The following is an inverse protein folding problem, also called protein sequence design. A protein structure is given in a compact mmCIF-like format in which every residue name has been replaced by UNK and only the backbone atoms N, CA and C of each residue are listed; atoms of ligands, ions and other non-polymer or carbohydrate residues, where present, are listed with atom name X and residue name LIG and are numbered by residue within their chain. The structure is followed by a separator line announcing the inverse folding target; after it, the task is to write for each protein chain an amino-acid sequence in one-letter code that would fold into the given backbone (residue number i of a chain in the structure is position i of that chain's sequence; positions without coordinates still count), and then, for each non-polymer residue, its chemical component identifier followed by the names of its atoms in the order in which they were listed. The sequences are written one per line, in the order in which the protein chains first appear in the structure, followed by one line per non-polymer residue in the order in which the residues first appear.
data_IF_412345246933
#
_entry.id   IF_412345246933
#
_cell.length_a   1.000
_cell.length_b   1.000
_cell.length_c   1.000
_cell.angle_alpha   90.00
_cell.angle_beta   90.00
_cell.angle_gamma   90.00
#
_symmetry.space_group_name_H-M   'P 1'
#
loop_
_entity.id
_entity.type
_entity.pdbx_description
1 polymer ?
#
# COMPACT_ATOMS: atom_id res chain seq x y z
N UNK A 1 51.69 9.15 -72.53
CA UNK A 1 50.97 8.40 -73.71
C UNK A 1 52.15 7.17 -73.93
N UNK A 2 51.42 5.99 -74.18
CA UNK A 2 50.10 5.55 -75.00
C UNK A 2 49.32 4.95 -73.68
N UNK A 3 48.44 4.81 -74.89
CA UNK A 3 47.05 3.65 -74.84
C UNK A 3 47.16 2.14 -74.81
N UNK A 4 46.36 1.72 -75.53
CA UNK A 4 44.86 1.27 -75.18
C UNK A 4 44.22 -0.16 -74.72
N UNK A 5 42.97 -0.31 -74.33
CA UNK A 5 42.07 -1.52 -74.63
C UNK A 5 41.80 -2.96 -74.58
N UNK A 6 41.23 -3.42 -73.93
CA UNK A 6 40.17 -4.58 -74.08
C UNK A 6 40.11 -5.35 -73.00
N UNK A 7 38.93 -6.24 -72.79
CA UNK A 7 38.37 -7.29 -72.98
C UNK A 7 36.80 -6.96 -72.51
N UNK A 8 35.83 -6.91 -72.61
CA UNK A 8 34.49 -7.67 -72.66
C UNK A 8 33.67 -8.05 -70.99
N UNK A 9 32.95 -7.63 -70.40
CA UNK A 9 31.54 -7.68 -70.41
C UNK A 9 31.07 -9.36 -71.07
N UNK A 10 30.84 -9.87 -70.01
CA UNK A 10 30.01 -11.05 -69.63
C UNK A 10 28.61 -11.29 -69.07
N UNK A 11 27.83 -10.85 -69.34
CA UNK A 11 26.50 -11.09 -69.29
C UNK A 11 26.25 -11.51 -67.78
N UNK A 12 25.12 -10.54 -66.92
CA UNK A 12 23.75 -11.21 -67.35
C UNK A 12 22.96 -12.17 -67.07
N UNK A 13 22.60 -13.22 -65.94
CA UNK A 13 21.09 -14.01 -65.90
C UNK A 13 21.64 -14.37 -64.66
N UNK A 14 21.34 -14.10 -63.46
CA UNK A 14 21.21 -15.27 -62.44
C UNK A 14 19.41 -14.17 -62.30
N UNK A 15 18.22 -15.01 -63.03
CA UNK A 15 17.16 -15.70 -62.13
C UNK A 15 16.68 -15.70 -61.10
N UNK A 16 15.98 -14.14 -60.42
CA UNK A 16 14.92 -14.44 -59.21
C UNK A 16 14.20 -16.09 -59.15
N UNK A 17 14.27 -16.21 -57.89
CA UNK A 17 13.83 -16.83 -57.13
C UNK A 17 13.06 -16.21 -55.68
N UNK A 18 12.18 -15.19 -56.22
CA UNK A 18 12.16 -14.46 -54.53
C UNK A 18 10.86 -15.45 -54.13
N UNK A 19 10.81 -16.29 -53.31
CA UNK A 19 9.65 -17.15 -52.18
C UNK A 19 9.09 -16.25 -51.44
N UNK A 20 8.33 -15.84 -52.06
CA UNK A 20 6.65 -15.13 -51.42
C UNK A 20 6.60 -16.30 -50.34
N UNK A 21 6.96 -16.21 -48.89
CA UNK A 21 5.93 -16.81 -47.86
C UNK A 21 4.97 -15.95 -47.62
N UNK A 22 3.70 -15.95 -47.89
CA UNK A 22 2.68 -15.05 -47.39
C UNK A 22 2.95 -15.33 -45.35
N UNK A 23 3.21 -14.95 -44.44
CA UNK A 23 3.04 -14.91 -43.21
C UNK A 23 1.78 -14.67 -43.23
N UNK A 24 1.10 -15.52 -42.09
CA UNK A 24 -0.28 -15.53 -41.69
C UNK A 24 0.23 -14.32 -40.44
N UNK A 25 -0.50 -13.73 -40.31
CA UNK A 25 -0.43 -12.81 -39.23
C UNK A 25 -1.54 -13.47 -37.93
N UNK A 26 -0.86 -14.21 -37.32
CA UNK A 26 -1.70 -14.91 -36.17
C UNK A 26 -1.94 -13.32 -35.09
N UNK A 27 -2.64 -12.58 -35.41
CA UNK A 27 -4.01 -12.04 -34.36
C UNK A 27 -3.86 -12.80 -33.21
N UNK A 28 -3.34 -13.34 -32.12
CA UNK A 28 -3.37 -13.39 -31.14
C UNK A 28 -4.45 -12.53 -30.16
N UNK A 29 -5.79 -12.48 -30.52
CA UNK A 29 -6.44 -12.07 -29.74
C UNK A 29 -5.87 -11.94 -27.87
N UNK A 30 -4.52 -10.82 -27.28
CA UNK A 30 -4.25 -10.79 -26.22
C UNK A 30 -5.92 -9.89 -25.52
N UNK A 31 -6.17 -11.16 -25.36
CA UNK A 31 -7.10 -10.99 -24.25
C UNK A 31 -6.29 -9.87 -22.97
N UNK A 32 -6.71 -9.53 -22.52
CA UNK A 32 -6.16 -8.54 -21.15
C UNK A 32 -5.98 -9.93 -19.80
N UNK A 33 -4.22 -9.69 -19.99
CA UNK A 33 -4.08 -10.49 -18.85
C UNK A 33 -4.20 -10.22 -17.69
N UNK A 34 -5.91 -10.56 -17.04
CA UNK A 34 -6.37 -10.44 -15.57
C UNK A 34 -5.14 -11.51 -15.23
N UNK A 35 -3.78 -10.20 -14.85
CA UNK A 35 -2.97 -10.86 -14.29
C UNK A 35 -3.32 -10.77 -12.51
N UNK A 36 -3.01 -12.53 -12.17
CA UNK A 36 -3.54 -13.06 -11.20
C UNK A 36 -2.45 -12.11 -10.12
N UNK A 37 -3.16 -11.34 -9.67
CA UNK A 37 -2.10 -10.65 -7.84
C UNK A 37 -0.47 -10.52 -8.11
N UNK A 38 -0.11 -9.60 -8.71
CA UNK A 38 1.57 -9.34 -8.63
C UNK A 38 1.55 -9.38 -7.50
N UNK A 39 2.46 -11.01 -7.17
CA UNK A 39 2.92 -11.38 -5.58
C UNK A 39 3.41 -9.83 -4.67
N UNK A 40 3.02 -9.33 -3.95
CA UNK A 40 2.85 -8.41 -3.08
C UNK A 40 3.93 -8.74 -2.74
N UNK A 41 5.20 -8.14 -3.01
CA UNK A 41 6.76 -8.27 -2.36
C UNK A 41 6.91 -7.11 -1.14
N UNK A 42 6.22 -7.82 -0.26
CA UNK A 42 6.11 -7.05 1.08
C UNK A 42 7.57 -6.50 1.54
N UNK A 43 8.35 -6.75 1.22
CA UNK A 43 9.81 -6.19 1.12
C UNK A 43 10.31 -5.35 0.96
N UNK A 44 9.46 -4.89 -0.46
CA UNK A 44 9.91 -3.57 -1.06
C UNK A 44 8.35 -2.58 -1.36
N UNK A 45 8.62 -1.30 -1.25
CA UNK A 45 7.86 -0.24 -1.40
C UNK A 45 7.49 -0.91 -2.74
N UNK A 46 5.83 -0.42 -2.77
CA UNK A 46 4.79 -0.69 -4.06
C UNK A 46 4.78 0.78 -4.29
N UNK A 47 4.04 0.98 -5.68
CA UNK A 47 3.35 2.02 -6.25
C UNK A 47 1.98 1.87 -6.31
N UNK A 48 0.91 2.80 -6.04
CA UNK A 48 -0.72 2.85 -6.52
C UNK A 48 -0.42 3.32 -7.48
N UNK A 49 -0.53 3.12 -8.59
CA UNK A 49 -0.50 3.53 -10.16
C UNK A 49 -1.75 4.31 -10.59
N UNK A 50 -1.70 5.13 -11.34
CA UNK A 50 -2.72 6.68 -11.70
C UNK A 50 -3.78 5.09 -11.51
N UNK A 51 -4.17 4.31 -12.16
CA UNK A 51 -5.61 3.62 -12.37
C UNK A 51 -5.81 3.14 -11.39
N UNK A 52 -5.19 2.89 -10.30
CA UNK A 52 -5.31 2.55 -9.05
C UNK A 52 -6.82 2.41 -8.71
N UNK A 53 -7.70 1.41 -8.69
CA UNK A 53 -9.35 1.18 -8.14
C UNK A 53 -9.07 0.53 -6.81
N UNK A 54 -9.65 0.87 -5.56
CA UNK A 54 -9.63 0.07 -4.76
C UNK A 54 -11.03 -1.28 -4.86
N UNK A 55 -9.71 -2.70 -4.99
CA UNK A 55 -10.20 -3.66 -4.73
C UNK A 55 -10.46 -4.40 -3.01
N UNK A 56 -11.63 -4.67 -2.77
CA UNK A 56 -11.80 -5.34 -1.13
C UNK A 56 -10.78 -6.59 -1.22
N UNK A 57 -10.45 -7.26 -2.33
CA UNK A 57 -9.88 -8.64 -2.53
C UNK A 57 -8.15 -8.28 -1.85
N UNK A 58 -7.91 -6.97 -2.19
CA UNK A 58 -6.51 -6.66 -1.94
C UNK A 58 -5.97 -6.26 -0.54
N UNK A 59 -7.02 -7.00 0.49
CA UNK A 59 -6.98 -6.81 2.05
C UNK A 59 -7.77 -5.55 2.43
N UNK A 60 -8.36 -5.25 1.59
CA UNK A 60 -8.92 -4.07 2.63
C UNK A 60 -10.46 -4.53 3.23
N UNK A 61 -10.50 -4.51 4.50
CA UNK A 61 -11.44 -5.12 5.50
C UNK A 61 -12.55 -3.65 5.77
N UNK A 62 -13.45 -3.35 5.42
CA UNK A 62 -14.37 -2.25 5.59
C UNK A 62 -14.50 -2.71 6.95
N UNK A 63 -13.91 -2.08 8.06
CA UNK A 63 -14.39 -2.12 9.48
C UNK A 63 -16.23 -1.60 9.36
N UNK A 64 -16.54 -2.83 9.99
CA UNK A 64 -17.83 -2.35 10.76
C UNK A 64 -18.01 -1.15 11.71
N UNK A 65 -18.22 0.18 11.07
CA UNK A 65 -18.30 1.33 12.00
C UNK A 65 -19.21 1.13 13.22
N UNK A 66 -19.61 -0.19 13.85
CA UNK A 66 -19.84 -0.61 15.32
C UNK A 66 -18.66 -0.11 16.43
N UNK A 67 -17.77 -0.35 16.11
CA UNK A 67 -16.52 -0.04 16.98
C UNK A 67 -15.67 1.15 16.87
N UNK A 68 -16.06 2.02 16.99
CA UNK A 68 -15.52 3.73 17.17
C UNK A 68 -16.12 4.16 17.45
N UNK A 69 -15.43 4.68 19.23
CA UNK A 69 -15.79 5.12 20.08
C UNK A 69 -16.33 6.82 19.88
N UNK A 70 -17.63 6.79 19.68
CA UNK A 70 -17.91 8.59 19.58
C UNK A 70 -18.25 9.25 20.24
N UNK A 71 -17.17 10.08 20.70
CA UNK A 71 -17.44 11.20 21.44
C UNK A 71 -17.24 12.48 20.85
N UNK A 72 -18.45 13.07 20.46
CA UNK A 72 -17.96 14.93 19.80
C UNK A 72 -19.32 14.83 19.71
N UNK A 73 -19.41 15.42 20.91
CA UNK A 73 -21.17 16.19 20.85
C UNK A 73 -21.63 16.98 19.30
N UNK A 74 -22.54 16.77 18.99
CA UNK A 74 -23.44 17.71 18.73
C UNK A 74 -24.62 17.14 18.63
N UNK A 75 -25.69 18.20 19.93
CA UNK A 75 -27.13 17.93 20.01
C UNK A 75 -28.31 18.09 18.94
N UNK A 76 -29.07 17.00 19.36
CA UNK A 76 -29.91 17.13 18.06
C UNK A 76 -31.13 16.48 18.87
N UNK A 77 -32.08 16.91 19.01
CA UNK A 77 -33.07 16.79 19.94
C UNK A 77 -34.61 15.62 19.37
N UNK A 78 -34.32 14.35 19.80
CA UNK A 78 -35.82 13.76 19.41
C UNK A 78 -36.76 14.09 19.69
N UNK A 79 -37.45 14.43 19.15
CA UNK A 79 -38.73 14.80 19.68
C UNK A 79 -39.49 13.96 19.06
N UNK A 80 -40.42 13.14 20.05
CA UNK A 80 -41.26 11.90 19.83
C UNK A 80 -42.29 12.22 18.38
N UNK A 81 -42.49 10.70 17.48
CA UNK A 81 -44.12 10.29 17.82
C UNK A 81 -43.78 8.80 17.19
N UNK A 82 -44.63 8.17 17.98
CA UNK A 82 -44.99 6.39 17.10
C UNK A 82 -45.74 6.59 16.12
N UNK A 83 -45.12 5.79 15.18
CA UNK A 83 -46.36 5.21 13.52
C UNK A 83 -46.22 3.67 13.40
N UNK A 84 -47.01 3.10 14.03
CA UNK A 84 -47.04 2.03 13.12
C UNK A 84 -47.34 1.81 11.87
N UNK A 85 -46.85 1.25 10.86
CA UNK A 85 -47.36 0.77 9.69
C UNK A 85 -46.46 0.16 8.78
N UNK A 86 -46.33 -1.44 8.21
CA UNK A 86 -46.51 -2.30 7.34
C UNK A 86 -45.10 -1.52 6.39
N UNK A 87 -44.36 -2.65 5.60
CA UNK A 87 -44.05 -3.05 4.47
C UNK A 87 -44.45 -2.46 3.10
N UNK A 88 -43.17 -2.16 2.22
CA UNK A 88 -42.85 -2.02 0.83
C UNK A 88 -42.16 -0.68 0.38
N UNK A 89 -40.71 -1.48 0.10
CA UNK A 89 -39.72 -0.98 -0.82
C UNK A 89 -39.56 0.32 -0.35
N UNK A 90 -38.40 0.32 0.42
CA UNK A 90 -37.46 1.85 0.32
C UNK A 90 -36.31 1.52 -0.36
N UNK A 91 -35.93 2.75 -1.12
CA UNK A 91 -34.83 3.06 -1.49
C UNK A 91 -33.72 3.56 -0.84
N UNK A 92 -33.36 2.42 -0.06
CA UNK A 92 -31.99 2.79 1.12
C UNK A 92 -31.24 3.98 0.73
N UNK A 93 -32.01 5.45 1.74
CA UNK A 93 -31.12 6.25 1.40
C UNK A 93 -29.87 6.25 1.36
N UNK A 94 -28.83 6.37 0.33
CA UNK A 94 -27.46 6.20 0.07
C UNK A 94 -26.59 7.41 1.18
N UNK A 95 -27.14 8.69 1.27
CA UNK A 95 -26.83 9.73 1.31
C UNK A 95 -26.11 10.15 3.10
N UNK A 96 -26.25 8.95 3.72
CA UNK A 96 -25.75 8.79 5.12
C UNK A 96 -24.72 7.99 5.13
N UNK A 97 -24.61 6.76 3.93
CA UNK A 97 -23.71 6.52 3.90
C UNK A 97 -22.23 6.70 3.47
N UNK A 98 -22.30 7.46 2.40
CA UNK A 98 -21.48 8.05 1.79
C UNK A 98 -19.89 9.21 2.68
N UNK A 99 -21.25 9.79 3.73
CA UNK A 99 -19.92 10.05 4.71
C UNK A 99 -19.68 9.48 5.86
N UNK A 100 -20.13 8.26 6.20
CA UNK A 100 -19.16 7.45 7.29
C UNK A 100 -18.44 6.64 6.16
N UNK A 101 -18.54 6.40 4.69
CA UNK A 101 -17.53 5.34 4.19
C UNK A 101 -16.20 6.34 3.77
N UNK A 102 -16.28 7.32 3.57
CA UNK A 102 -15.45 8.46 3.40
C UNK A 102 -14.15 8.55 4.50
N UNK A 103 -14.56 8.04 5.99
CA UNK A 103 -13.50 8.31 6.97
C UNK A 103 -12.59 7.19 6.80
N UNK A 104 -12.92 5.61 6.47
CA UNK A 104 -12.07 4.99 6.32
C UNK A 104 -11.63 4.80 5.60
N UNK A 105 -11.33 5.65 4.47
CA UNK A 105 -10.48 5.80 3.26
C UNK A 105 -9.74 6.83 3.17
N UNK A 106 -9.95 7.71 3.92
CA UNK A 106 -8.85 8.89 3.94
C UNK A 106 -7.76 8.63 4.48
N UNK A 107 -6.79 8.56 3.81
CA UNK A 107 -5.22 9.11 4.39
C UNK A 107 -5.25 9.88 5.42
N UNK A 108 -4.73 9.83 6.57
CA UNK A 108 -4.26 10.60 7.61
C UNK A 108 -2.94 11.03 7.02
N UNK A 109 -2.72 12.27 7.26
CA UNK A 109 -1.32 12.88 7.44
C UNK A 109 -0.80 12.60 8.40
N UNK A 110 0.33 12.02 8.69
CA UNK A 110 0.83 11.56 9.66
C UNK A 110 2.93 12.16 9.24
N UNK A 111 3.44 12.61 10.31
CA UNK A 111 4.92 12.58 10.72
C UNK A 111 5.41 11.44 10.54
N UNK A 112 6.72 11.01 9.97
CA UNK A 112 7.28 9.92 9.97
C UNK A 112 9.00 10.60 10.26
N UNK A 113 9.58 9.11 10.88
CA UNK A 113 10.93 9.39 11.14
C UNK A 113 11.22 8.00 11.15
N UNK A 114 12.49 7.32 11.61
CA UNK A 114 13.13 6.41 12.00
C UNK A 114 14.32 6.06 12.77
N UNK A 115 14.05 4.63 13.64
CA UNK A 115 14.89 4.88 14.52
C UNK A 115 15.53 2.98 14.36
N UNK A 116 16.62 2.73 15.64
CA UNK A 116 17.28 1.57 15.10
C UNK A 116 18.12 1.12 16.42
N UNK A 117 18.99 -0.08 16.35
CA UNK A 117 19.88 -0.55 16.94
C UNK A 117 19.35 -0.89 18.24
N UNK A 118 19.37 -0.17 19.62
CA UNK A 118 18.85 -0.62 20.80
C UNK A 118 17.27 -0.22 21.26
N UNK A 119 17.35 0.92 20.71
CA UNK A 119 15.88 1.18 20.42
C UNK A 119 15.01 0.53 20.01
N UNK A 120 15.38 -0.76 19.32
CA UNK A 120 14.65 -1.65 18.76
C UNK A 120 14.10 -3.32 20.07
N UNK A 121 14.88 -3.38 20.76
CA UNK A 121 15.02 -4.09 21.80
C UNK A 121 13.51 -3.95 23.27
N UNK A 122 12.89 -4.61 23.50
CA UNK A 122 11.59 -5.33 24.08
C UNK A 122 10.42 -4.19 23.66
N UNK A 123 10.30 -4.54 22.55
CA UNK A 123 9.00 -3.45 21.49
C UNK A 123 7.94 -3.41 22.58
N UNK A 124 6.87 -2.48 22.93
CA UNK A 124 6.08 -2.36 23.89
C UNK A 124 4.26 -3.17 23.69
N UNK A 125 4.43 -3.66 22.39
CA UNK A 125 3.59 -4.84 21.69
C UNK A 125 3.96 -5.97 22.58
N UNK A 126 5.23 -6.31 22.86
CA UNK A 126 5.63 -7.43 22.90
C UNK A 126 6.79 -7.70 23.77
N UNK A 127 6.07 -6.86 25.19
CA UNK A 127 7.32 -7.08 26.20
C UNK A 127 7.79 -8.20 26.59
N UNK A 128 7.26 -9.78 26.60
CA UNK A 128 7.55 -10.89 26.97
C UNK A 128 7.80 -11.91 26.14
N UNK A 129 8.33 -11.87 24.85
CA UNK A 129 8.41 -12.60 23.73
C UNK A 129 9.97 -13.54 23.75
N UNK A 130 11.06 -12.22 24.38
CA UNK A 130 12.40 -12.46 23.73
C UNK A 130 12.52 -11.96 22.18
N UNK A 131 11.57 -11.58 21.50
CA UNK A 131 11.60 -11.22 20.08
C UNK A 131 11.97 -9.59 19.87
N UNK A 132 12.87 -9.27 19.03
CA UNK A 132 13.44 -7.92 19.39
C UNK A 132 13.24 -7.30 17.29
N UNK A 133 12.38 -6.80 16.78
CA UNK A 133 12.72 -5.99 15.34
C UNK A 133 14.00 -5.71 15.27
N UNK A 134 14.85 -5.95 13.88
CA UNK A 134 16.13 -5.69 13.74
C UNK A 134 15.80 -4.09 12.28
N UNK A 135 16.92 -3.66 12.24
CA UNK A 135 17.07 -2.80 11.46
C UNK A 135 16.34 -3.05 9.73
N UNK A 136 15.91 -4.06 9.35
CA UNK A 136 15.45 -4.87 8.32
C UNK A 136 13.94 -5.17 8.53
N UNK A 137 13.70 -4.90 9.41
CA UNK A 137 12.15 -5.50 9.78
C UNK A 137 11.10 -4.20 9.22
N UNK A 138 10.08 -4.85 8.63
CA UNK A 138 9.07 -3.32 8.47
C UNK A 138 7.97 -3.37 9.70
N UNK A 139 8.73 -2.69 10.77
CA UNK A 139 7.67 -2.48 11.72
C UNK A 139 7.36 -0.86 12.41
N UNK A 140 6.77 -0.66 12.84
CA UNK A 140 7.15 1.52 13.47
C UNK A 140 6.67 1.20 14.91
N UNK A 141 6.96 2.24 15.12
CA UNK A 141 6.54 2.79 16.76
C UNK A 141 5.76 3.65 16.66
N UNK A 142 4.54 4.02 17.59
CA UNK A 142 3.36 5.07 17.34
C UNK A 142 3.65 5.71 18.48
N UNK A 143 3.49 7.23 18.71
CA UNK A 143 3.15 8.20 19.50
C UNK A 143 2.86 7.35 20.58
N UNK A 144 3.61 7.48 22.10
CA UNK A 144 2.81 7.17 23.03
C UNK A 144 2.08 7.66 23.80
N UNK A 145 2.06 9.43 23.97
CA UNK A 145 0.83 9.55 24.77
C UNK A 145 0.36 10.66 23.69
N UNK A 146 -1.65 10.83 23.74
CA UNK A 146 -1.89 12.23 23.38
C UNK A 146 -2.37 12.08 21.86
N UNK A 147 -2.16 10.95 21.17
CA UNK A 147 -2.61 9.76 20.42
C UNK A 147 -3.72 9.23 20.22
N UNK A 148 -5.22 9.75 20.38
CA UNK A 148 -6.62 9.18 20.90
C UNK A 148 -6.52 8.19 20.15
N UNK A 149 -6.53 8.33 18.70
CA UNK A 149 -7.13 7.46 16.99
C UNK A 149 -6.11 7.05 17.17
N UNK A 150 -4.74 6.56 17.69
CA UNK A 150 -3.56 5.79 16.82
C UNK A 150 -3.80 4.55 16.86
N UNK A 151 -3.55 3.94 15.61
CA UNK A 151 -3.46 2.14 15.49
C UNK A 151 -3.33 1.59 16.64
N UNK A 152 -3.47 0.66 16.96
CA UNK A 152 -3.26 -0.82 17.61
C UNK A 152 -1.90 -1.24 17.40
N UNK A 153 -1.60 -2.07 18.96
CA UNK A 153 -0.45 -3.27 18.40
C UNK A 153 -1.41 -3.97 17.09
N UNK A 154 -0.57 -4.66 16.66
CA UNK A 154 -0.38 -5.43 15.61
C UNK A 154 -1.14 -5.05 14.49
N UNK A 155 -1.75 -3.70 14.57
CA UNK A 155 -2.31 -3.64 13.09
C UNK A 155 -1.18 -3.20 11.90
N UNK A 156 -1.66 -3.35 10.57
CA UNK A 156 -0.50 -3.17 9.88
C UNK A 156 -1.49 -1.96 9.07
N UNK A 157 0.01 -0.78 8.77
CA UNK A 157 -0.59 0.23 7.91
C UNK A 157 0.16 0.34 6.59
N UNK A 158 -0.66 1.27 6.17
CA UNK A 158 0.32 1.69 4.76
C UNK A 158 0.62 2.82 4.98
N UNK A 159 1.84 3.27 4.40
CA UNK A 159 2.40 4.57 4.21
C UNK A 159 3.00 4.97 2.77
N UNK A 160 1.98 5.96 2.66
CA UNK A 160 2.51 6.21 1.29
C UNK A 160 3.45 8.11 1.10
N UNK A 161 4.44 8.31 0.25
CA UNK A 161 4.86 9.37 0.02
C UNK A 161 3.98 9.99 -1.16
N UNK A 162 4.32 11.44 -1.53
CA UNK A 162 3.83 12.21 -2.64
C UNK A 162 3.96 11.47 -4.08
N UNK A 163 4.75 11.00 -4.16
CA UNK A 163 4.98 10.11 -5.57
C UNK A 163 4.30 8.89 -5.12
N UNK A 164 3.14 8.45 -4.37
CA UNK A 164 2.73 7.12 -4.17
C UNK A 164 3.36 6.01 -4.20
N UNK A 165 4.87 6.15 -3.71
CA UNK A 165 5.30 5.10 -3.25
C UNK A 165 4.96 4.67 -1.52
N UNK A 166 4.19 3.72 -1.90
CA UNK A 166 3.65 3.26 -0.12
C UNK A 166 4.90 1.92 0.31
N UNK A 167 4.90 1.83 1.57
CA UNK A 167 5.54 0.61 2.37
C UNK A 167 4.23 0.19 3.43
N UNK A 168 4.41 -1.13 3.78
CA UNK A 168 3.65 -1.62 4.57
C UNK A 168 4.18 -2.17 5.77
N UNK A 169 3.81 -1.59 6.92
CA UNK A 169 4.53 -1.74 8.36
C UNK A 169 3.23 -2.36 9.36
N UNK A 170 4.23 -3.02 10.12
CA UNK A 170 3.26 -3.40 11.65
C UNK A 170 3.62 -2.83 12.58
N UNK A 171 2.80 -2.70 13.51
CA UNK A 171 2.60 -1.76 14.90
C UNK A 171 3.06 -2.59 15.63
N UNK A 172 4.35 -2.60 16.08
CA UNK A 172 4.67 -3.84 17.64
C UNK A 172 5.29 -2.58 18.93
N UNK A 173 5.74 -1.15 18.25
CA UNK A 173 6.06 -0.47 19.57
C UNK A 173 5.36 0.90 20.10
N UNK A 174 5.89 1.43 21.08
CA UNK A 174 5.40 2.95 21.16
C UNK A 174 6.77 3.71 21.36
N UNK A 175 6.56 4.89 20.67
CA UNK A 175 7.52 6.10 20.41
C UNK A 175 7.41 6.93 21.90
N UNK A 176 7.88 6.78 22.87
CA UNK A 176 8.18 8.15 24.07
C UNK A 176 8.82 8.75 23.43
N UNK A 177 10.03 9.38 22.24
CA UNK A 177 10.31 10.28 21.84
C UNK A 177 9.73 11.05 21.04
N UNK A 178 8.23 10.93 20.79
CA UNK A 178 7.72 11.71 19.63
C UNK A 178 7.03 12.30 20.20
N UNK A 179 6.48 13.53 19.79
CA UNK A 179 5.98 14.86 20.40
C UNK A 179 4.38 14.34 20.78
N UNK A 180 4.34 14.32 22.10
CA UNK A 180 3.27 14.19 23.10
C UNK A 180 1.51 15.02 21.76
N UNK A 181 0.83 14.35 21.73
CA UNK A 181 -0.41 14.66 20.85
C UNK A 181 -0.36 14.04 19.02
N UNK A 182 0.77 14.68 18.77
CA UNK A 182 1.29 13.94 17.27
C UNK A 182 1.39 12.87 16.99
N UNK A 183 1.14 12.67 15.58
CA UNK A 183 0.13 11.51 14.75
C UNK A 183 1.92 11.27 13.98
N UNK A 184 2.56 10.90 15.15
CA UNK A 184 3.88 10.40 14.56
C UNK A 184 3.93 8.85 14.53
N UNK A 185 4.67 8.05 13.57
CA UNK A 185 5.02 7.17 13.18
C UNK A 185 6.51 6.98 12.78
N UNK A 186 7.09 6.45 14.10
CA UNK A 186 8.19 5.80 14.25
C UNK A 186 8.70 4.79 13.44
N UNK A 187 9.41 4.58 12.25
CA UNK A 187 9.81 3.53 11.66
C UNK A 187 11.14 2.45 11.49
N UNK A 188 11.27 1.61 11.18
CA UNK A 188 12.35 0.66 10.71
C UNK A 188 13.10 1.42 9.99
N UNK A 189 14.75 1.42 9.92
CA UNK A 189 15.59 1.89 8.90
C UNK A 189 15.02 1.70 7.25
N UNK A 190 14.80 0.21 7.55
CA UNK A 190 14.35 -0.73 6.01
C UNK A 190 13.19 -0.13 5.43
N UNK A 191 12.07 0.11 6.34
CA UNK A 191 10.95 0.69 6.12
C UNK A 191 11.01 2.05 5.36
N UNK A 192 11.46 3.12 6.67
CA UNK A 192 12.39 3.88 6.02
C UNK A 192 12.48 4.65 4.61
N UNK A 193 13.98 3.86 4.25
CA UNK A 193 14.27 4.02 3.32
C UNK A 193 13.41 3.21 1.97
N UNK A 194 12.17 2.87 2.27
CA UNK A 194 11.49 2.43 1.08
C UNK A 194 10.89 4.04 0.76
N UNK A 195 10.97 5.05 1.72
CA UNK A 195 10.12 6.02 1.17
C UNK A 195 10.83 7.07 0.78
N UNK A 196 12.14 7.02 1.39
CA UNK A 196 13.17 8.31 1.17
C UNK A 196 14.65 8.03 1.95
N UNK A 197 15.40 8.51 1.79
CA UNK A 197 16.85 8.74 2.26
C UNK A 197 16.93 8.94 3.75
N UNK A 198 17.41 7.91 4.57
CA UNK A 198 17.69 8.32 6.04
C UNK A 198 18.08 9.86 6.75
N UNK A 199 18.62 10.62 5.62
CA UNK A 199 19.76 11.62 5.61
C UNK A 199 18.32 13.05 5.54
N UNK A 200 17.16 12.86 5.13
CA UNK A 200 15.57 13.71 5.53
C UNK A 200 15.63 13.47 6.62
N UNK A 201 15.86 12.46 7.36
CA UNK A 201 15.10 12.14 8.78
C UNK A 201 13.73 12.58 8.98
N UNK A 202 13.18 13.11 8.62
CA UNK A 202 11.34 13.33 8.87
C UNK A 202 10.80 13.87 7.69
N UNK A 203 9.60 13.17 7.44
CA UNK A 203 8.76 13.22 6.59
C UNK A 203 7.27 13.52 7.07
N UNK A 204 6.31 14.49 6.14
CA UNK A 204 5.14 14.44 6.06
C UNK A 204 4.51 13.58 5.11
N UNK A 205 3.75 12.25 5.22
CA UNK A 205 3.27 11.34 4.06
C UNK A 205 1.51 10.84 4.75
N UNK A 206 1.28 10.41 4.03
CA UNK A 206 -0.28 9.77 4.19
C UNK A 206 -0.26 8.30 4.71
N UNK A 207 -0.93 7.77 5.65
CA UNK A 207 -1.38 6.56 6.35
C UNK A 207 -2.63 6.16 5.98
N UNK A 208 -2.95 5.08 6.13
CA UNK A 208 -3.95 4.48 6.47
C UNK A 208 -3.66 3.15 7.24
N UNK A 209 -4.81 2.43 7.83
CA UNK A 209 -5.00 0.93 8.19
C UNK A 209 -5.36 0.16 7.03
N UNK A 210 -4.76 -0.85 7.13
CA UNK A 210 -4.95 -2.50 5.88
C UNK A 210 -4.89 -3.72 6.98
N UNK A 211 -5.30 -4.98 5.94
CA UNK A 211 -5.41 -6.24 6.44
C UNK A 211 -3.92 -6.31 6.46
N UNK A 212 -3.83 -7.44 7.76
CA UNK A 212 -2.11 -8.28 8.05
C UNK A 212 -2.52 -8.97 6.40
N UNK A 213 -1.04 -9.54 6.16
CA UNK A 213 -0.72 -10.43 4.83
C UNK A 213 -1.79 -11.38 5.28
N UNK A 214 -1.60 -12.41 4.57
CA UNK A 214 -2.43 -13.88 4.77
C UNK A 214 -1.24 -14.29 5.10
N UNK A 215 -1.35 -15.48 6.29
CA UNK A 215 -0.67 -16.48 6.60
C UNK A 215 0.63 -17.01 5.59
N UNK A 216 -0.07 -17.43 4.55
CA UNK A 216 1.17 -18.44 3.16
C UNK A 216 1.82 -17.32 3.18
N UNK A 217 1.52 -15.86 3.31
CA UNK A 217 2.65 -15.11 2.75
C UNK A 217 3.67 -14.22 4.25
N UNK A 218 3.56 -14.77 5.37
CA UNK A 218 3.76 -14.44 6.25
C UNK A 218 5.43 -14.54 6.61
N UNK A 219 5.97 -13.57 6.89
CA UNK A 219 7.68 -13.33 6.86
C UNK A 219 8.18 -13.06 8.36
N UNK A 220 8.81 -13.86 8.95
CA UNK A 220 8.71 -13.69 10.61
C UNK A 220 10.01 -12.38 11.12
N UNK A 221 11.00 -12.62 9.84
CA UNK A 221 11.97 -11.69 9.62
C UNK A 221 11.71 -10.38 9.50
N UNK A 222 10.52 -9.46 9.16
CA UNK A 222 9.86 -8.63 8.77
C UNK A 222 9.36 -8.43 9.28
N UNK A 223 8.01 -8.77 10.24
CA UNK A 223 7.10 -8.09 10.79
C UNK A 223 7.28 -9.10 12.51
N UNK A 224 7.56 -10.25 12.24
CA UNK A 224 7.84 -10.94 13.86
C UNK A 224 6.58 -11.90 13.78
N UNK A 225 6.67 -12.53 15.23
CA UNK A 225 5.73 -13.83 15.55
C UNK A 225 4.21 -13.37 14.96
N UNK A 226 3.31 -14.12 14.54
CA UNK A 226 2.27 -14.11 14.24
C UNK A 226 1.30 -14.32 15.40
N UNK A 227 0.29 -13.58 15.50
CA UNK A 227 -0.86 -13.07 16.57
C UNK A 227 -1.94 -13.54 15.91
#
# INVERSE_FOLDING_TARGET
MPRPIAIFIVYLFFMSFTSYFPGVASSILRLPDSSPTQSRDFRRAHSLGDSYNFDPRDGWTTLNATYIPQNGSSTLQSRSNEVKSKSGNEKFAVSGIANSLKALSEFVGVTITWYTGHDLLNPSCWANSGWSPTDESFVCALTLDGWETKPKCFDFLELCNKDKKCVYVRVVDSCAGCAVGSKHVDLTQAAFKQLASLDEGTLTIQMRLTAAPRKALWIYDIWGPWV
#
